data_IF_930691940841
#
_entry.id   IF_930691940841
#
_cell.length_a   1.000
_cell.length_b   1.000
_cell.length_c   1.000
_cell.angle_alpha   90.00
_cell.angle_beta   90.00
_cell.angle_gamma   90.00
#
_symmetry.space_group_name_H-M   'P 1'
#
loop_
_entity.id
_entity.type
_entity.pdbx_description
1 polymer ?
#
# COMPACT_ATOMS: atom_id res chain seq x y z
N UNK A 1 19.53 13.09 -28.40
CA UNK A 1 20.20 12.28 -27.17
C UNK A 1 18.92 12.67 -25.69
N UNK A 2 18.43 11.55 -25.82
CA UNK A 2 17.50 11.60 -24.45
C UNK A 2 18.15 12.54 -23.15
N UNK A 3 18.08 13.69 -22.42
CA UNK A 3 18.22 14.68 -21.47
C UNK A 3 18.42 13.86 -20.06
N UNK A 4 19.71 12.91 -19.81
CA UNK A 4 20.15 12.63 -18.35
C UNK A 4 18.96 12.98 -16.79
N UNK A 5 19.09 14.23 -17.11
CA UNK A 5 18.12 14.97 -16.29
C UNK A 5 16.97 14.57 -16.56
N UNK A 6 16.17 14.69 -17.71
CA UNK A 6 14.85 14.05 -17.64
C UNK A 6 14.79 12.81 -17.25
N UNK A 7 15.36 11.84 -17.54
CA UNK A 7 15.23 10.65 -16.66
C UNK A 7 15.33 10.65 -15.21
N UNK A 8 16.66 11.28 -14.70
CA UNK A 8 16.41 11.28 -13.54
C UNK A 8 15.36 11.67 -13.18
N UNK A 9 14.58 13.31 -13.02
CA UNK A 9 13.38 13.58 -12.60
C UNK A 9 12.06 12.51 -12.67
N UNK A 10 11.76 11.47 -14.33
CA UNK A 10 11.06 10.90 -14.01
C UNK A 10 11.24 9.47 -13.15
N UNK A 11 12.62 9.15 -12.81
CA UNK A 11 12.78 8.37 -11.50
C UNK A 11 12.49 8.94 -10.20
N UNK A 12 12.71 9.54 -9.76
CA UNK A 12 12.40 10.27 -9.11
C UNK A 12 10.97 10.59 -8.75
N UNK A 13 10.43 11.13 -9.84
CA UNK A 13 8.65 11.12 -9.90
C UNK A 13 7.95 9.70 -9.87
N UNK A 14 8.46 8.87 -10.42
CA UNK A 14 8.09 7.39 -10.07
C UNK A 14 8.41 7.05 -8.52
N UNK A 15 9.45 7.43 -8.13
CA UNK A 15 10.07 7.10 -6.84
C UNK A 15 9.35 7.48 -5.63
N UNK A 16 8.85 8.69 -5.99
CA UNK A 16 8.20 9.38 -5.25
C UNK A 16 6.60 9.41 -5.21
N UNK A 17 6.46 8.39 -6.09
CA UNK A 17 4.39 8.00 -6.82
C UNK A 17 4.74 6.55 -5.86
N UNK A 18 5.74 5.47 -6.16
CA UNK A 18 5.79 4.55 -4.82
C UNK A 18 5.52 4.63 -3.95
N UNK A 19 6.50 5.60 -3.53
CA UNK A 19 6.70 5.41 -1.65
C UNK A 19 5.28 6.69 -1.19
N UNK A 20 4.46 7.13 -1.86
CA UNK A 20 2.81 7.72 -1.49
C UNK A 20 2.08 6.77 -1.12
N UNK A 21 2.09 5.77 -2.71
CA UNK A 21 1.16 4.90 -2.63
C UNK A 21 1.82 3.44 -1.95
N UNK A 22 2.68 3.47 -1.25
CA UNK A 22 2.92 2.58 -0.19
C UNK A 22 2.87 3.13 1.06
N UNK A 23 2.74 4.43 1.62
CA UNK A 23 2.35 5.03 2.76
C UNK A 23 0.40 5.00 2.47
N UNK A 24 -0.21 5.15 1.49
CA UNK A 24 -1.73 5.00 1.47
C UNK A 24 -1.77 3.70 1.49
N UNK A 25 -1.27 2.65 0.98
CA UNK A 25 -1.96 1.31 1.21
C UNK A 25 -1.15 1.06 3.59
N UNK A 26 -0.55 1.41 3.35
CA UNK A 26 -0.47 1.57 4.77
C UNK A 26 -1.06 2.14 5.79
N UNK A 27 -1.78 3.04 5.47
CA UNK A 27 -2.91 4.00 6.12
C UNK A 27 -4.17 2.89 5.98
N UNK A 28 -4.61 2.30 4.51
CA UNK A 28 -5.91 1.84 4.45
C UNK A 28 -5.51 0.29 5.15
N UNK A 29 -4.58 -0.33 5.17
CA UNK A 29 -4.33 -1.76 6.02
C UNK A 29 -4.65 -1.09 7.27
N UNK A 30 -4.35 -0.53 8.25
CA UNK A 30 -4.59 -0.01 9.43
C UNK A 30 -6.02 0.20 9.51
N UNK A 31 -6.54 0.79 8.73
CA UNK A 31 -7.86 1.22 8.61
C UNK A 31 -9.02 0.11 8.21
N UNK A 32 -8.84 -0.76 7.34
CA UNK A 32 -9.55 -2.54 7.58
C UNK A 32 -8.99 -2.94 8.48
N UNK A 33 -7.75 -3.17 9.28
CA UNK A 33 -7.35 -4.02 10.41
C UNK A 33 -8.40 -3.34 11.46
N UNK A 34 -8.69 -1.80 11.69
CA UNK A 34 -9.84 -1.55 12.82
C UNK A 34 -11.14 -1.82 12.27
N UNK A 35 -11.80 -2.02 11.04
CA UNK A 35 -12.99 -2.50 10.81
C UNK A 35 -12.94 -3.80 10.96
N UNK A 36 -12.14 -5.03 10.60
CA UNK A 36 -12.43 -5.96 11.06
C UNK A 36 -12.47 -6.51 12.75
N UNK A 37 -11.78 -5.71 13.46
CA UNK A 37 -12.01 -5.13 15.12
C UNK A 37 -13.71 -5.32 15.18
N UNK A 38 -14.10 -3.99 14.61
CA UNK A 38 -15.35 -3.71 14.91
C UNK A 38 -16.08 -4.40 14.53
N UNK A 39 -16.10 -5.23 12.99
CA UNK A 39 -17.07 -6.12 12.47
C UNK A 39 -16.99 -7.37 13.55
N UNK A 40 -16.12 -8.09 14.40
CA UNK A 40 -15.91 -9.05 15.09
C UNK A 40 -16.88 -8.52 16.28
N UNK A 41 -16.28 -7.34 16.94
CA UNK A 41 -17.24 -6.72 18.39
C UNK A 41 -18.65 -6.65 18.01
N UNK A 42 -18.89 -6.32 16.78
CA UNK A 42 -20.37 -6.25 16.63
C UNK A 42 -20.87 -7.99 16.26
N UNK A 43 -20.31 -8.91 15.90
CA UNK A 43 -20.84 -10.61 15.27
C UNK A 43 -21.07 -10.40 14.07
N UNK A 44 -20.47 -9.55 13.20
CA UNK A 44 -20.56 -9.62 11.77
C UNK A 44 -19.15 -10.09 11.19
N UNK A 45 -19.64 -11.36 11.48
CA UNK A 45 -18.36 -12.44 11.28
C UNK A 45 -18.14 -12.76 9.54
N UNK A 46 -18.87 -12.33 8.88
CA UNK A 46 -18.92 -12.09 7.57
C UNK A 46 -18.38 -11.00 6.95
N UNK A 47 -18.75 -9.84 7.33
CA UNK A 47 -17.82 -8.40 6.66
C UNK A 47 -16.37 -8.39 7.74
N UNK A 48 -15.99 -9.15 9.09
CA UNK A 48 -14.79 -8.67 9.02
C UNK A 48 -13.54 -9.92 8.68
N UNK A 49 -14.29 -11.24 8.29
CA UNK A 49 -13.62 -12.17 7.02
C UNK A 49 -13.64 -11.06 5.41
N UNK A 50 -14.57 -10.66 5.30
CA UNK A 50 -14.12 -9.35 3.70
C UNK A 50 -13.11 -8.27 4.31
N UNK A 51 -13.14 -7.72 5.03
CA UNK A 51 -12.31 -6.31 5.96
C UNK A 51 -10.80 -7.46 5.67
N UNK A 52 -10.98 -8.61 6.87
CA UNK A 52 -9.41 -8.93 6.54
C UNK A 52 -8.87 -9.51 5.64
N UNK A 53 -9.42 -10.60 4.29
CA UNK A 53 -8.78 -10.50 3.19
C UNK A 53 -8.55 -9.14 2.68
N UNK A 54 -9.57 -8.37 2.49
CA UNK A 54 -8.45 -6.77 1.96
C UNK A 54 -7.33 -6.12 2.84
N UNK A 55 -7.56 -6.28 4.01
CA UNK A 55 -6.19 -6.02 4.95
C UNK A 55 -4.81 -6.87 4.26
N UNK A 56 -4.96 -8.17 4.28
CA UNK A 56 -3.75 -8.54 3.68
C UNK A 56 -3.50 -8.49 2.26
N UNK A 57 -4.52 -8.18 1.23
CA UNK A 57 -4.31 -7.67 0.08
C UNK A 57 -3.73 -6.46 0.12
N UNK A 58 -3.84 -5.44 0.94
CA UNK A 58 -3.30 -4.17 1.19
C UNK A 58 -1.78 -4.34 1.62
N UNK A 59 -1.47 -5.06 2.86
CA UNK A 59 -0.22 -5.58 3.27
C UNK A 59 0.26 -6.34 2.02
N UNK A 60 0.34 -6.77 0.98
CA UNK A 60 0.91 -7.45 0.03
C UNK A 60 0.78 -6.38 -1.44
N UNK A 61 0.50 -5.70 -1.43
CA UNK A 61 0.42 -4.65 -2.16
C UNK A 61 1.53 -3.39 -1.58
N UNK A 62 1.26 -3.02 -0.11
CA UNK A 62 2.46 -2.08 0.08
C UNK A 62 3.99 -3.00 0.03
N UNK A 63 4.10 -4.06 0.37
CA UNK A 63 5.24 -4.72 0.42
C UNK A 63 5.61 -5.06 -0.68
N UNK A 64 4.75 -4.96 -1.97
CA UNK A 64 5.78 -4.33 -3.23
C UNK A 64 6.24 -3.38 -3.61
N UNK A 65 5.37 -2.20 -3.02
CA UNK A 65 5.60 -1.07 -3.37
C UNK A 65 6.80 -0.77 -2.64
N UNK A 66 6.69 -1.11 -1.34
CA UNK A 66 7.91 -0.80 -0.41
C UNK A 66 9.50 -1.56 -1.29
N UNK A 67 9.32 -2.59 -1.81
CA UNK A 67 10.23 -3.90 -2.49
C UNK A 67 10.55 -3.07 -4.01
N UNK A 68 9.47 -2.18 -4.60
CA UNK A 68 9.63 -1.39 -5.80
C UNK A 68 10.58 -0.33 -5.37
N UNK A 69 10.06 0.13 -4.32
CA UNK A 69 11.20 1.96 -4.04
C UNK A 69 12.66 1.32 -3.08
N UNK A 70 12.29 0.03 -2.72
CA UNK A 70 14.16 -0.03 -2.37
C UNK A 70 15.06 -0.97 -3.46
N UNK A 71 14.49 -1.40 -4.47
CA UNK A 71 15.27 -2.26 -5.19
C UNK A 71 16.15 -0.95 -6.45
N UNK A 72 15.24 0.10 -6.36
CA UNK A 72 16.46 1.12 -7.17
C UNK A 72 17.43 1.92 -6.44
N UNK A 73 17.83 1.78 -5.40
CA UNK A 73 19.08 2.44 -4.62
C UNK A 73 20.48 1.66 -4.59
#
# INVERSE_FOLDING_TARGET
MGNPENLMNQIFNLRLSSARQARKCEEEEKEQKLKVKKAIEKGNMDGARIYAENAIHKRTEHKNYLCLTSMSS
#
